data_IF_801121912025
#
_entry.id   IF_801121912025
#
_cell.length_a   1.000
_cell.length_b   1.000
_cell.length_c   1.000
_cell.angle_alpha   90.00
_cell.angle_beta   90.00
_cell.angle_gamma   90.00
#
_symmetry.space_group_name_H-M   'P 1'
#
loop_
_entity.id
_entity.type
_entity.pdbx_description
1 polymer ?
#
# COMPACT_ATOMS: atom_id res chain seq x y z
N UNK A 1 2.34 9.17 -7.64
CA UNK A 1 2.68 7.37 -7.43
C UNK A 1 1.17 6.86 -8.97
N UNK A 2 2.05 6.03 -9.14
CA UNK A 2 1.49 5.76 -10.25
C UNK A 2 0.70 3.97 -10.42
N UNK A 3 -0.64 4.37 -10.49
CA UNK A 3 -1.79 3.54 -10.65
C UNK A 3 -1.37 2.01 -11.31
N UNK A 4 -1.58 0.84 -11.10
CA UNK A 4 -2.10 0.15 -10.04
C UNK A 4 -1.58 0.83 -8.51
N UNK A 5 -2.47 0.30 -7.42
CA UNK A 5 -1.44 0.71 -5.77
C UNK A 5 -1.82 -0.76 -5.30
N UNK A 6 -0.43 -1.24 -4.92
CA UNK A 6 -0.79 -2.61 -4.13
C UNK A 6 -0.55 -2.11 -2.99
N UNK A 7 -1.83 -3.09 -1.93
CA UNK A 7 -1.50 -3.06 -0.39
C UNK A 7 -1.20 -4.52 0.03
N UNK A 8 0.16 -4.41 0.38
CA UNK A 8 0.18 -6.05 1.27
C UNK A 8 -0.07 -5.83 2.77
N UNK A 9 -0.80 -6.64 3.09
CA UNK A 9 -0.98 -7.28 4.56
C UNK A 9 -0.75 -8.31 4.58
N UNK A 10 0.11 -9.16 5.41
CA UNK A 10 0.64 -10.32 5.51
C UNK A 10 -0.38 -11.82 4.93
N UNK A 11 -0.07 -12.21 3.91
CA UNK A 11 -0.85 -13.46 3.53
C UNK A 11 -2.12 -12.64 2.89
N UNK A 12 -2.61 -11.44 2.04
CA UNK A 12 -3.50 -10.89 1.20
C UNK A 12 -2.81 -9.54 0.67
N UNK A 13 -2.68 -9.72 -0.61
CA UNK A 13 -2.43 -8.43 -1.65
C UNK A 13 -4.02 -8.21 -2.04
N UNK A 14 -3.97 -7.04 -1.62
CA UNK A 14 -4.75 -6.02 -2.69
C UNK A 14 -4.47 -5.07 -3.42
N UNK A 15 -5.70 -4.86 -4.49
CA UNK A 15 -5.12 -3.90 -5.59
C UNK A 15 -5.79 -3.29 -5.98
N UNK A 16 -5.76 -1.91 -6.24
CA UNK A 16 -6.96 -1.02 -6.04
C UNK A 16 -6.41 0.07 -7.65
N UNK A 17 -7.39 0.61 -8.58
CA UNK A 17 -6.89 1.21 -9.98
C UNK A 17 -6.48 2.67 -8.91
N UNK A 18 -6.46 3.32 -8.11
CA UNK A 18 -6.35 4.35 -7.71
C UNK A 18 -5.66 4.62 -5.89
N UNK A 19 -5.09 5.42 -5.35
CA UNK A 19 -4.82 5.80 -4.26
C UNK A 19 -6.07 6.58 -3.62
N UNK A 20 -7.08 6.99 -3.60
CA UNK A 20 -8.79 7.30 -3.35
C UNK A 20 -8.94 5.70 -3.17
N UNK A 21 -9.19 5.04 -3.74
CA UNK A 21 -9.49 3.83 -3.65
C UNK A 21 -9.14 3.01 -2.60
N UNK A 22 -8.12 3.13 -2.93
CA UNK A 22 -7.17 2.52 -1.61
C UNK A 22 -7.27 2.72 -0.08
N UNK A 23 -7.40 4.23 -0.20
CA UNK A 23 -7.19 5.33 1.04
C UNK A 23 -8.88 5.17 1.72
N UNK A 24 -9.73 4.72 0.88
CA UNK A 24 -11.36 4.86 1.14
C UNK A 24 -11.30 3.34 1.43
N UNK A 25 -10.48 2.20 1.54
CA UNK A 25 -10.89 0.82 1.40
C UNK A 25 -9.89 0.22 2.95
N UNK A 26 -8.96 0.90 3.50
CA UNK A 26 -8.05 0.39 4.38
C UNK A 26 -8.28 1.18 5.79
N UNK A 27 -7.96 0.59 7.10
CA UNK A 27 -8.11 1.26 8.33
C UNK A 27 -7.23 2.16 8.64
N UNK A 28 -7.37 2.94 9.50
CA UNK A 28 -6.45 4.22 10.47
C UNK A 28 -5.99 3.18 11.06
N UNK A 29 -6.38 2.58 11.73
CA UNK A 29 -6.25 1.38 13.16
C UNK A 29 -4.62 0.63 12.58
N UNK A 30 -4.93 0.08 11.55
CA UNK A 30 -4.03 -1.01 10.80
C UNK A 30 -2.72 -0.43 10.06
N UNK A 31 -3.20 1.14 9.53
CA UNK A 31 -2.05 1.55 9.11
C UNK A 31 -1.12 2.16 10.52
N UNK A 32 -1.64 2.57 11.77
CA UNK A 32 -1.29 3.16 13.09
C UNK A 32 -0.61 1.79 13.34
N UNK A 33 -1.00 0.95 12.95
CA UNK A 33 -0.30 -0.70 13.75
C UNK A 33 1.23 -1.13 12.65
N UNK A 34 1.26 -0.21 11.68
CA UNK A 34 2.14 -0.73 10.58
C UNK A 34 1.84 -2.19 10.15
N UNK A 35 0.36 -2.44 9.73
CA UNK A 35 -0.09 -3.82 9.03
C UNK A 35 0.27 -3.68 7.72
N UNK A 36 0.50 -2.38 7.36
CA UNK A 36 0.46 -2.56 5.33
C UNK A 36 1.51 -2.31 4.80
N UNK A 37 2.13 -3.05 3.56
CA UNK A 37 3.20 -2.28 3.11
C UNK A 37 2.65 -1.96 1.61
N UNK A 38 2.60 -0.65 1.30
CA UNK A 38 2.03 -0.78 0.19
C UNK A 38 3.20 -0.28 -1.30
N UNK A 39 2.55 -0.29 -2.54
CA UNK A 39 3.37 -0.19 -3.25
C UNK A 39 2.44 0.61 -4.63
N UNK A 40 3.14 1.24 -5.42
CA UNK A 40 2.57 2.24 -7.07
C UNK A 40 3.33 0.63 -7.62
N UNK A 41 2.82 1.25 -8.77
CA UNK A 41 3.00 0.20 -10.21
C UNK A 41 4.67 0.08 -10.59
N UNK A 42 5.13 1.26 -10.17
CA UNK A 42 6.85 1.13 -10.61
C UNK A 42 7.56 0.65 -9.50
N UNK A 43 7.01 0.21 -8.10
CA UNK A 43 7.82 -0.61 -7.21
C UNK A 43 8.32 0.70 -6.37
N UNK A 44 7.51 2.30 -6.34
CA UNK A 44 7.90 2.36 -5.33
C UNK A 44 6.82 2.25 -4.16
N UNK A 45 7.53 1.83 -2.87
CA UNK A 45 7.39 1.95 -1.90
C UNK A 45 6.41 3.47 -1.52
N UNK A 46 5.58 3.51 -0.92
CA UNK A 46 4.10 3.92 -0.40
C UNK A 46 4.04 3.87 1.67
N UNK A 47 5.16 4.76 1.75
CA UNK A 47 4.89 4.80 3.53
C UNK A 47 3.12 5.79 3.64
N UNK A 48 2.52 4.70 4.88
CA UNK A 48 1.16 4.98 4.75
C UNK A 48 1.19 5.52 6.24
N UNK A 49 0.51 6.57 6.60
CA UNK A 49 1.09 7.44 8.28
C UNK A 49 -0.41 7.90 8.67
N UNK A 50 -1.34 7.24 10.04
CA UNK A 50 -2.29 7.76 10.50
C UNK A 50 -1.84 8.37 11.78
N UNK A 51 -2.52 9.41 12.39
CA UNK A 51 -2.52 10.30 13.34
C UNK A 51 -2.79 9.35 14.89
N UNK A 52 -3.85 9.12 14.37
CA UNK A 52 -4.68 8.36 15.54
C UNK A 52 -5.39 6.97 14.83
N UNK A 53 -6.39 5.93 15.77
CA UNK A 53 -6.19 4.59 14.89
C UNK A 53 -7.62 4.99 15.25
N UNK A 54 -8.38 6.01 14.53
CA UNK A 54 -9.50 6.36 14.26
C UNK A 54 -9.75 7.45 13.11
N UNK A 55 -10.53 7.62 12.24
CA UNK A 55 -11.36 8.18 11.01
C UNK A 55 -11.26 9.49 11.27
N UNK A 56 -11.01 10.07 12.34
CA UNK A 56 -10.72 11.59 12.57
C UNK A 56 -10.07 12.57 11.82
N UNK A 57 -8.81 11.97 11.65
CA UNK A 57 -7.87 12.47 10.53
C UNK A 57 -7.59 11.85 9.27
N UNK A 58 -7.13 12.31 8.13
CA UNK A 58 -7.05 11.45 6.90
C UNK A 58 -5.57 10.71 7.29
N UNK A 59 -5.23 9.09 6.48
CA UNK A 59 -4.43 9.04 6.21
C UNK A 59 -3.48 9.53 5.52
N UNK A 60 -2.07 9.94 5.58
CA UNK A 60 -1.17 10.24 4.95
C UNK A 60 -0.35 9.63 3.84
N UNK A 61 0.14 9.72 2.73
CA UNK A 61 1.11 8.99 1.89
C UNK A 61 2.06 9.59 1.56
N UNK A 62 3.43 9.14 2.08
CA UNK A 62 4.72 10.02 1.01
C UNK A 62 5.83 8.38 0.56
N UNK A 63 5.59 8.79 -1.13
CA UNK A 63 6.20 7.72 -1.48
C UNK A 63 7.61 7.79 -1.90
N UNK A 64 8.26 6.81 -1.89
CA UNK A 64 9.68 7.09 -2.11
C UNK A 64 10.25 7.56 -3.41
N UNK A 65 11.04 8.64 -3.03
CA UNK A 65 11.84 9.22 -4.09
C UNK A 65 11.97 9.06 -5.60
N UNK A 66 13.27 7.05 -5.42
CA UNK A 66 13.40 6.37 -6.29
C UNK A 66 12.27 4.76 -6.45
N UNK A 67 12.26 4.30 -7.19
CA UNK A 67 11.24 2.87 -7.32
C UNK A 67 12.38 2.09 -6.95
N UNK A 68 12.84 1.59 -5.22
CA UNK A 68 13.90 0.64 -5.60
C UNK A 68 13.10 -0.70 -5.11
N UNK A 69 11.84 -1.06 -4.98
CA UNK A 69 11.00 -2.25 -4.46
C UNK A 69 10.93 -2.80 -5.78
N UNK A 70 11.20 -2.93 -6.75
CA UNK A 70 10.66 -3.48 -7.64
C UNK A 70 10.89 -5.53 -7.36
N UNK A 71 11.71 -5.43 -6.73
CA UNK A 71 12.40 -7.59 -6.96
C UNK A 71 11.39 -7.40 -5.64
N UNK A 72 10.67 -6.42 -4.57
CA UNK A 72 9.72 -7.20 -3.53
C UNK A 72 8.32 -6.96 -4.08
N UNK A 73 8.17 -6.04 -4.91
CA UNK A 73 6.42 -5.95 -5.53
C UNK A 73 6.13 -7.13 -6.43
N UNK A 74 7.77 -8.07 -6.99
CA UNK A 74 7.59 -8.72 -7.86
C UNK A 74 7.51 -10.38 -7.49
N UNK A 75 8.02 -10.35 -6.13
CA UNK A 75 8.18 -11.07 -5.17
C UNK A 75 6.34 -11.49 -4.78
N UNK A 76 5.62 -10.40 -4.77
CA UNK A 76 4.42 -10.36 -3.75
C UNK A 76 3.52 -10.85 -5.32
N UNK A 77 3.42 -10.40 -6.36
CA UNK A 77 2.75 -10.55 -7.66
C UNK A 77 3.20 -11.73 -8.25
N UNK A 78 4.13 -12.23 -8.58
CA UNK A 78 4.07 -13.35 -8.63
C UNK A 78 3.38 -15.20 -8.43
N UNK A 79 3.97 -14.76 -6.76
CA UNK A 79 2.43 -16.04 -6.57
C UNK A 79 1.12 -15.60 -6.32
N UNK A 80 0.90 -14.36 -6.45
CA UNK A 80 -0.27 -13.86 -6.07
C UNK A 80 -1.39 -14.39 -7.70
N UNK A 81 -0.60 -13.96 -9.32
CA UNK A 81 -0.82 -14.66 -10.46
C UNK A 81 -0.74 -15.54 -10.54
N UNK A 82 -0.31 -16.66 -10.12
CA UNK A 82 0.04 -18.23 -10.75
C UNK A 82 -1.01 -18.93 -9.86
N UNK A 83 -1.97 -18.21 -8.85
CA UNK A 83 -3.17 -18.69 -8.46
C UNK A 83 -4.48 -18.69 -9.72
#
# INVERSE_FOLDING_TARGET
MKPPIFIYEPGTLMVFASLDDALSYIEPVDVYENLYVAYDSEGRLLHLSARDKTFRYPITVTPEDVPTHQDDLRNLLVPFLAR
#
